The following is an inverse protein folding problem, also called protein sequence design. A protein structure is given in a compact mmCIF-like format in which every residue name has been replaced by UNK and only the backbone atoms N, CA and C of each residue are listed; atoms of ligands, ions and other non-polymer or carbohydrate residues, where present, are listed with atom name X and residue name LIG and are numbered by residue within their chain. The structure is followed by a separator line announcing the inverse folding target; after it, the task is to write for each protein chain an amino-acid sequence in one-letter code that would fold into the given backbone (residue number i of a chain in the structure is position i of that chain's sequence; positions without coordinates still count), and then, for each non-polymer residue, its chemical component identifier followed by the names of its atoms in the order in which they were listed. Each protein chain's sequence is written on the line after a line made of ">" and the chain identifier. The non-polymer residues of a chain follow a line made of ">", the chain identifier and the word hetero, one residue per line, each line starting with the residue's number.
data_IF_919984137225
#
_entry.id   IF_919984137225
#
_cell.length_a   1.000
_cell.length_b   1.000
_cell.length_c   1.000
_cell.angle_alpha   90.00
_cell.angle_beta   90.00
_cell.angle_gamma   90.00
#
_symmetry.space_group_name_H-M   'P 1'
#
loop_
_entity.id
_entity.type
_entity.pdbx_description
1 polymer ?
#
# COMPACT_ATOMS: atom_id res chain seq x y z
N UNK A 1 10.38 39.17 -20.74
CA UNK A 1 11.33 39.01 -21.71
C UNK A 1 12.51 39.61 -20.51
N UNK A 2 13.18 39.05 -19.42
CA UNK A 2 13.74 39.74 -18.41
C UNK A 2 15.48 40.06 -18.84
N UNK A 3 15.80 41.54 -18.34
CA UNK A 3 17.42 42.09 -18.97
C UNK A 3 18.03 40.89 -18.33
N UNK A 4 19.22 40.27 -19.38
CA UNK A 4 20.29 39.31 -19.43
C UNK A 4 21.20 39.64 -17.80
N UNK A 5 20.97 40.91 -17.65
CA UNK A 5 21.69 41.26 -16.19
C UNK A 5 21.03 41.25 -15.44
N UNK A 6 19.71 41.22 -15.29
CA UNK A 6 18.67 40.75 -13.79
C UNK A 6 19.11 39.33 -13.32
N UNK A 7 19.00 38.44 -14.69
CA UNK A 7 19.23 36.57 -14.87
C UNK A 7 20.65 36.54 -14.33
N UNK A 8 21.31 37.18 -14.42
CA UNK A 8 22.73 37.37 -13.68
C UNK A 8 22.97 37.52 -12.07
N UNK A 9 22.09 38.40 -11.85
CA UNK A 9 22.24 39.21 -10.54
C UNK A 9 21.22 38.17 -9.13
N UNK A 10 20.03 37.80 -10.05
CA UNK A 10 18.98 36.59 -9.44
C UNK A 10 19.91 35.03 -8.90
N UNK A 11 20.80 34.63 -9.70
CA UNK A 11 22.01 33.43 -10.07
C UNK A 11 23.07 34.05 -8.60
N UNK A 12 23.41 34.86 -8.30
CA UNK A 12 24.54 35.25 -7.57
C UNK A 12 24.85 35.37 -6.69
N UNK A 13 23.33 35.45 -5.37
CA UNK A 13 23.55 35.82 -4.49
C UNK A 13 22.60 35.61 -3.20
N UNK A 14 21.67 34.26 -3.78
CA UNK A 14 20.90 34.07 -2.79
C UNK A 14 21.37 32.00 -2.53
N UNK A 15 21.32 31.57 -3.68
CA UNK A 15 21.96 29.84 -3.38
C UNK A 15 23.38 29.38 -2.81
N UNK A 16 24.45 30.59 -3.02
CA UNK A 16 25.75 30.46 -3.26
C UNK A 16 26.07 30.99 -1.61
N UNK A 17 25.53 32.14 -0.69
CA UNK A 17 25.95 31.83 0.50
C UNK A 17 25.62 30.62 1.64
N UNK A 18 24.01 29.88 0.99
CA UNK A 18 24.01 28.52 1.34
C UNK A 18 25.10 27.89 1.59
N UNK A 19 25.83 27.46 0.30
CA UNK A 19 27.05 26.49 0.45
C UNK A 19 28.19 27.28 0.82
N UNK A 20 28.22 28.57 0.97
CA UNK A 20 29.72 29.18 1.62
C UNK A 20 29.55 29.30 3.35
N UNK A 21 28.12 29.10 3.93
CA UNK A 21 28.30 29.24 4.99
C UNK A 21 28.81 28.64 6.33
N UNK A 22 29.75 28.18 7.12
CA UNK A 22 30.69 27.31 7.65
C UNK A 22 29.57 26.08 8.11
N UNK A 23 29.90 24.73 7.94
CA UNK A 23 29.45 23.68 8.07
C UNK A 23 28.77 23.33 9.46
N UNK A 24 29.15 24.42 10.67
CA UNK A 24 28.92 24.62 11.74
C UNK A 24 27.71 25.43 12.20
N UNK A 25 27.78 26.31 11.68
CA UNK A 25 26.41 27.29 11.70
C UNK A 25 25.07 26.81 10.68
N UNK A 26 25.49 25.97 9.88
CA UNK A 26 24.06 25.57 9.20
C UNK A 26 23.66 24.47 10.05
N UNK A 27 24.58 23.84 10.91
CA UNK A 27 23.86 22.67 11.62
C UNK A 27 22.69 22.67 12.34
N UNK A 28 22.71 23.91 12.92
CA UNK A 28 21.56 23.71 13.91
C UNK A 28 19.95 24.46 13.13
N UNK A 29 20.08 24.91 11.92
CA UNK A 29 18.91 25.30 11.34
C UNK A 29 18.99 23.72 9.78
N UNK A 30 19.67 23.22 9.23
CA UNK A 30 19.06 21.96 8.81
C UNK A 30 19.01 20.77 9.68
N UNK A 31 19.36 20.67 10.75
CA UNK A 31 18.93 19.40 11.80
C UNK A 31 17.16 19.66 12.26
N UNK A 32 17.46 21.46 12.48
CA UNK A 32 15.77 21.67 13.17
C UNK A 32 14.87 21.31 11.82
N UNK A 33 14.98 21.62 10.34
CA UNK A 33 14.53 20.94 8.94
C UNK A 33 14.57 19.77 8.93
N UNK A 34 15.55 18.68 9.30
CA UNK A 34 15.00 17.22 9.26
C UNK A 34 14.59 16.82 10.14
N UNK A 35 14.85 17.37 11.36
CA UNK A 35 13.60 16.47 12.89
C UNK A 35 12.32 17.56 12.37
N UNK A 36 11.94 18.39 11.90
CA UNK A 36 10.42 18.90 11.41
C UNK A 36 10.19 17.78 10.61
N UNK A 37 10.91 17.59 9.02
CA UNK A 37 10.58 16.53 8.40
C UNK A 37 10.42 15.41 8.89
N UNK A 38 11.16 14.50 9.81
CA UNK A 38 11.30 13.09 10.12
C UNK A 38 9.59 13.43 11.31
N UNK A 39 9.55 14.34 12.30
CA UNK A 39 8.34 14.79 12.97
C UNK A 39 6.87 14.22 12.10
N UNK A 40 7.04 15.58 10.68
CA UNK A 40 6.18 15.11 9.67
C UNK A 40 5.73 14.09 9.04
N UNK A 41 7.04 13.03 8.82
CA UNK A 41 6.99 11.94 8.38
C UNK A 41 6.18 10.50 9.14
N UNK A 42 6.80 11.28 10.82
CA UNK A 42 5.93 10.43 11.75
C UNK A 42 4.65 10.36 11.80
N UNK A 43 4.52 11.89 11.85
CA UNK A 43 3.14 12.06 12.43
C UNK A 43 2.08 11.02 10.79
N UNK A 44 2.65 11.65 9.76
CA UNK A 44 1.42 11.27 8.57
C UNK A 44 1.76 10.04 7.94
N UNK A 45 2.54 8.82 8.38
CA UNK A 45 3.25 8.03 7.37
C UNK A 45 3.58 7.13 7.95
N UNK A 46 3.83 6.73 10.10
CA UNK A 46 4.01 5.73 10.46
C UNK A 46 3.00 5.16 10.81
N UNK A 47 1.90 5.57 11.07
CA UNK A 47 0.99 4.62 11.42
C UNK A 47 0.12 4.01 10.01
N UNK A 48 -0.05 4.72 8.77
CA UNK A 48 -0.20 3.94 7.47
C UNK A 48 0.75 3.09 7.43
N UNK A 49 2.13 2.96 7.51
CA UNK A 49 3.06 2.13 7.19
C UNK A 49 3.15 0.57 8.33
N UNK A 50 2.74 0.97 9.54
CA UNK A 50 2.54 0.02 10.82
C UNK A 50 1.40 -0.70 10.15
N UNK A 51 0.94 -0.42 9.51
CA UNK A 51 -1.02 -0.63 9.50
C UNK A 51 -0.80 -1.95 8.34
N UNK A 52 0.00 -2.12 7.64
CA UNK A 52 0.21 -2.66 6.13
C UNK A 52 1.39 -3.36 6.38
N UNK A 53 2.69 -3.01 7.72
CA UNK A 53 3.74 -3.77 7.73
C UNK A 53 2.72 -4.83 8.57
N UNK A 54 2.02 -4.51 9.49
CA UNK A 54 1.00 -5.11 10.64
C UNK A 54 0.56 -6.79 9.85
N UNK A 55 -0.21 -6.29 8.54
CA UNK A 55 -1.04 -6.68 7.56
C UNK A 55 -2.63 -6.92 7.75
N UNK A 56 -3.17 -6.33 8.85
CA UNK A 56 -4.64 -5.97 8.84
C UNK A 56 -5.17 -5.28 8.32
N UNK A 57 -4.64 -4.24 7.61
CA UNK A 57 -5.05 -3.39 6.24
C UNK A 57 -4.99 -4.15 4.86
N UNK A 58 -4.41 -5.50 4.32
CA UNK A 58 -4.02 -6.40 3.74
C UNK A 58 -5.60 -7.16 3.52
N UNK A 59 -5.79 -7.82 4.96
CA UNK A 59 -7.16 -8.56 5.11
C UNK A 59 -8.25 -7.90 4.90
N UNK A 60 -8.84 -6.42 5.48
CA UNK A 60 -9.76 -5.91 5.20
C UNK A 60 -9.61 -5.90 3.51
N UNK A 61 -8.41 -5.00 2.95
CA UNK A 61 -8.57 -4.93 1.29
C UNK A 61 -9.05 -6.03 0.42
N UNK A 62 -7.69 -7.15 1.04
CA UNK A 62 -8.01 -8.01 -0.41
C UNK A 62 -9.17 -9.13 0.43
N UNK A 63 -9.60 -9.29 1.43
CA UNK A 63 -10.45 -10.62 1.66
C UNK A 63 -11.92 -9.99 2.50
N UNK A 64 -11.48 -8.38 2.15
CA UNK A 64 -13.46 -7.77 3.14
C UNK A 64 -13.07 -8.95 4.80
N UNK A 65 -12.06 -9.12 5.46
CA UNK A 65 -11.88 -9.51 6.70
C UNK A 65 -11.46 -8.54 7.27
N UNK A 66 -12.50 -8.31 8.73
CA UNK A 66 -11.86 -7.74 9.94
C UNK A 66 -11.29 -8.85 10.93
N UNK A 67 -10.25 -8.72 11.13
CA UNK A 67 -9.17 -9.81 12.08
C UNK A 67 -9.95 -9.53 13.56
N UNK A 68 -10.21 -10.41 14.54
CA UNK A 68 -10.31 -10.23 15.71
C UNK A 68 -9.47 -9.04 16.74
N UNK A 69 -10.18 -8.48 17.59
CA UNK A 69 -9.29 -7.43 18.25
C UNK A 69 -8.00 -7.92 18.97
N UNK A 70 -7.72 -9.05 19.27
CA UNK A 70 -6.33 -9.14 19.99
C UNK A 70 -5.63 -9.76 18.73
N UNK A 71 -5.70 -10.20 17.70
CA UNK A 71 -4.96 -10.42 16.73
C UNK A 71 -4.64 -9.01 15.97
N UNK A 72 -5.24 -8.30 15.66
CA UNK A 72 -5.07 -7.01 15.32
C UNK A 72 -3.92 -6.51 16.00
N UNK A 73 -4.42 -6.33 17.66
CA UNK A 73 -3.33 -6.14 17.93
C UNK A 73 -2.02 -6.69 18.30
N UNK A 74 -1.85 -7.93 18.19
CA UNK A 74 -0.45 -8.54 18.40
C UNK A 74 0.07 -8.35 16.95
N UNK A 75 -0.60 -8.20 15.88
CA UNK A 75 0.15 -7.91 14.38
C UNK A 75 0.51 -6.29 14.25
N UNK A 76 -0.11 -5.90 15.01
CA UNK A 76 0.00 -3.92 15.13
C UNK A 76 1.58 -3.92 15.65
N UNK A 77 1.62 -4.76 17.22
CA UNK A 77 2.83 -5.13 17.98
C UNK A 77 3.85 -5.33 16.72
N UNK A 78 3.75 -6.28 16.30
CA UNK A 78 4.82 -7.05 15.26
C UNK A 78 5.02 -6.04 14.11
N UNK A 79 3.84 -4.84 13.63
CA UNK A 79 4.52 -3.89 12.28
C UNK A 79 5.10 -2.57 13.44
N UNK A 80 4.87 -2.38 15.00
CA UNK A 80 5.88 -1.61 15.21
C UNK A 80 7.12 -2.10 15.59
N UNK A 81 7.25 -3.29 15.88
CA UNK A 81 8.92 -3.63 16.25
C UNK A 81 9.71 -3.82 14.31
N UNK A 82 8.19 -4.12 13.57
CA UNK A 82 9.55 -4.23 12.25
C UNK A 82 9.92 -2.69 11.87
N UNK A 83 9.24 -1.43 12.30
CA UNK A 83 9.68 -0.12 12.08
C UNK A 83 10.68 0.41 12.86
N UNK A 84 10.48 -0.01 14.56
CA UNK A 84 11.83 0.09 15.36
C UNK A 84 13.19 -0.58 14.67
N UNK A 85 13.14 -2.23 14.22
CA UNK A 85 14.03 -2.67 13.73
C UNK A 85 14.72 -2.16 12.52
N UNK A 86 14.42 -1.68 11.47
CA UNK A 86 14.40 -0.78 10.19
C UNK A 86 15.22 0.39 10.62
N UNK A 87 14.60 1.50 11.21
CA UNK A 87 15.54 2.76 11.92
C UNK A 87 16.63 2.07 12.31
N UNK A 88 16.80 1.14 13.14
CA UNK A 88 17.68 0.98 13.72
C UNK A 88 18.92 0.26 12.81
N UNK A 89 18.56 -0.42 11.72
CA UNK A 89 19.28 -1.25 11.10
C UNK A 89 19.98 -0.08 9.78
N UNK A 90 19.34 1.00 9.32
CA UNK A 90 19.42 1.98 8.70
C UNK A 90 20.33 2.57 9.40
N UNK A 91 20.56 3.11 10.85
CA UNK A 91 21.30 3.76 11.73
C UNK A 91 22.51 3.09 11.66
N UNK A 92 22.99 1.36 11.79
CA UNK A 92 23.93 0.82 12.06
C UNK A 92 24.16 1.01 10.27
N UNK A 93 23.80 0.71 9.18
CA UNK A 93 24.33 0.77 7.73
C UNK A 93 24.87 1.86 7.78
N UNK A 94 24.59 2.96 8.33
CA UNK A 94 25.56 4.50 8.51
C UNK A 94 26.56 4.49 8.76
N UNK A 95 27.05 3.53 9.98
CA UNK A 95 27.88 3.97 10.74
C UNK A 95 29.10 2.57 11.28
N UNK A 96 28.12 1.26 10.54
CA UNK A 96 29.28 0.13 10.44
C UNK A 96 29.82 -0.15 9.19
N UNK A 97 31.33 0.02 9.14
CA UNK A 97 32.40 -0.25 8.10
C UNK A 97 32.38 -1.50 7.49
N UNK A 98 31.79 -2.54 8.55
CA UNK A 98 31.70 -3.97 7.86
C UNK A 98 30.64 -4.30 6.68
N UNK A 99 29.79 -3.65 6.20
CA UNK A 99 29.34 -3.74 5.54
C UNK A 99 29.27 -3.99 4.23
N UNK A 100 29.25 -4.52 3.11
CA UNK A 100 29.58 -4.15 2.00
C UNK A 100 28.22 -3.43 1.43
N UNK A 101 28.77 -3.04 0.36
CA UNK A 101 27.91 -2.03 -0.49
C UNK A 101 26.65 -2.18 -1.04
N UNK A 102 26.38 -3.27 -1.27
CA UNK A 102 24.96 -4.33 -1.73
C UNK A 102 24.04 -4.00 -0.74
N UNK A 103 24.70 -4.09 0.38
CA UNK A 103 23.99 -4.47 2.12
C UNK A 103 23.92 -3.01 2.66
N UNK A 104 24.53 -2.31 2.39
CA UNK A 104 23.99 -0.84 2.89
C UNK A 104 23.38 -0.28 2.06
N UNK A 105 23.11 -0.37 0.95
CA UNK A 105 21.91 -0.18 -0.58
C UNK A 105 20.70 -0.65 0.35
N UNK A 106 21.04 -1.86 0.48
CA UNK A 106 19.44 -2.37 1.15
C UNK A 106 18.90 -1.84 2.36
N UNK A 107 19.81 -1.88 3.04
CA UNK A 107 19.73 -1.07 4.74
C UNK A 107 19.11 0.56 4.63
N UNK A 108 19.52 1.30 3.75
CA UNK A 108 19.03 2.39 3.67
C UNK A 108 18.12 2.68 2.63
N UNK A 109 18.01 1.63 1.80
CA UNK A 109 17.03 1.68 0.73
C UNK A 109 15.63 2.10 1.96
N UNK A 110 15.00 1.41 2.75
CA UNK A 110 13.47 1.76 3.68
C UNK A 110 13.79 3.79 3.67
N UNK A 111 14.60 3.97 3.94
CA UNK A 111 15.27 5.12 4.58
C UNK A 111 14.91 6.45 3.39
N UNK A 112 15.49 5.71 2.22
CA UNK A 112 15.45 6.85 1.02
C UNK A 112 13.96 6.77 0.45
N UNK A 113 13.08 5.82 0.63
CA UNK A 113 11.79 5.66 -0.03
C UNK A 113 11.31 6.21 1.17
N UNK A 114 11.12 6.43 2.20
CA UNK A 114 10.70 7.19 2.97
C UNK A 114 10.84 8.63 2.82
N UNK A 115 12.21 9.06 2.50
CA UNK A 115 12.25 10.61 1.96
C UNK A 115 11.51 10.95 0.78
N UNK A 116 11.89 10.33 -0.53
CA UNK A 116 11.05 9.92 -1.46
C UNK A 116 9.39 10.43 -1.13
N UNK A 117 8.96 9.70 -0.30
CA UNK A 117 7.31 8.85 -0.56
C UNK A 117 6.12 10.20 -0.50
N UNK A 118 6.95 11.75 0.13
CA UNK A 118 6.38 12.53 0.42
C UNK A 118 5.57 12.88 -0.98
N UNK A 119 7.05 13.09 -2.04
CA UNK A 119 6.47 13.31 -3.75
C UNK A 119 4.72 12.46 -4.22
N UNK A 120 4.69 11.36 -3.36
CA UNK A 120 3.35 10.13 -4.08
C UNK A 120 2.19 11.15 -3.73
N UNK A 121 1.65 11.59 -4.53
CA UNK A 121 0.02 13.01 -4.22
C UNK A 121 -1.14 12.13 -3.37
N UNK A 122 -1.09 10.81 -3.11
CA UNK A 122 -2.26 10.31 -2.47
C UNK A 122 -1.43 9.43 -1.17
N UNK A 123 -1.35 10.30 -0.30
CA UNK A 123 -0.47 9.58 1.08
C UNK A 123 -1.59 9.09 1.74
N UNK A 124 -0.95 8.11 1.99
CA UNK A 124 -2.03 6.88 2.81
C UNK A 124 -2.75 5.56 2.07
N UNK A 125 -2.31 5.31 0.46
CA UNK A 125 -2.76 4.24 0.15
C UNK A 125 -1.81 3.17 0.20
N UNK A 126 -2.55 1.90 -0.20
CA UNK A 126 -1.48 0.47 0.48
C UNK A 126 -1.07 0.14 -0.65
N UNK A 127 -1.23 0.62 -1.92
CA UNK A 127 0.24 0.69 -3.04
C UNK A 127 1.52 1.37 -2.89
N UNK A 128 1.13 2.47 -2.10
CA UNK A 128 2.56 3.13 -2.11
C UNK A 128 2.93 2.42 -1.05
N UNK A 129 2.86 1.57 0.04
CA UNK A 129 3.64 1.11 1.01
C UNK A 129 3.77 -0.55 1.13
N UNK A 130 2.89 -1.58 -0.19
CA UNK A 130 3.56 -2.44 -0.60
C UNK A 130 5.32 -2.78 -0.63
N UNK A 131 5.14 -1.83 -1.49
CA UNK A 131 6.93 -2.10 -1.90
C UNK A 131 7.76 -1.46 -0.71
N UNK A 132 7.52 -0.65 0.05
CA UNK A 132 8.29 -0.55 1.06
C UNK A 132 8.25 -2.01 1.99
N UNK A 133 7.01 -2.33 2.21
CA UNK A 133 6.79 -3.43 3.35
C UNK A 133 8.17 -4.89 2.54
N UNK A 134 7.37 -5.06 1.50
CA UNK A 134 8.76 -6.06 0.52
C UNK A 134 10.02 -5.91 0.92
N UNK A 135 10.67 -4.47 0.44
CA UNK A 135 11.74 -4.13 0.39
C UNK A 135 12.51 -4.05 2.10
N UNK A 136 11.07 -3.61 2.69
CA UNK A 136 11.64 -3.54 4.59
C UNK A 136 11.82 -5.41 4.80
N UNK A 137 10.90 -6.25 4.48
CA UNK A 137 10.85 -7.75 4.39
C UNK A 137 11.91 -8.08 3.68
N UNK A 138 12.49 -7.98 2.70
CA UNK A 138 14.00 -8.54 1.71
C UNK A 138 15.39 -7.86 2.84
N UNK A 139 15.36 -6.57 3.11
CA UNK A 139 16.49 -6.41 4.22
C UNK A 139 16.09 -6.93 5.46
N UNK A 140 15.30 -7.34 6.27
CA UNK A 140 15.37 -8.04 7.30
C UNK A 140 15.89 -9.90 7.18
N UNK A 141 15.50 -10.25 6.07
CA UNK A 141 16.17 -10.91 5.66
C UNK A 141 17.63 -11.47 5.76
N UNK A 142 18.07 -10.05 5.39
CA UNK A 142 19.79 -9.93 5.16
C UNK A 142 20.39 -10.04 6.48
N UNK A 143 19.38 -8.69 7.00
CA UNK A 143 20.46 -8.64 8.78
C UNK A 143 20.04 -9.52 9.70
N UNK A 144 18.86 -10.50 9.77
CA UNK A 144 18.87 -11.41 10.93
C UNK A 144 19.89 -12.24 11.25
N UNK A 145 21.11 -12.86 10.28
CA UNK A 145 22.01 -13.52 10.46
C UNK A 145 22.94 -12.26 11.32
N UNK A 146 23.20 -11.08 10.95
CA UNK A 146 23.93 -10.01 11.61
C UNK A 146 23.67 -9.38 13.09
N UNK A 147 22.39 -10.15 13.44
CA UNK A 147 22.39 -9.58 14.84
C UNK A 147 23.39 -10.72 15.94
N UNK A 148 23.47 -9.74 16.79
CA UNK A 148 24.22 -10.62 18.28
C UNK A 148 23.42 -12.13 18.64
N UNK A 149 24.33 -13.01 18.84
CA UNK A 149 23.64 -14.09 18.97
C UNK A 149 22.80 -13.81 20.29
N UNK A 150 23.27 -13.22 21.26
CA UNK A 150 22.05 -13.58 22.26
C UNK A 150 20.14 -12.77 21.94
N UNK A 151 20.42 -11.56 20.84
CA UNK A 151 19.05 -10.73 20.43
C UNK A 151 18.27 -11.76 19.44
N UNK A 152 19.38 -12.63 18.72
CA UNK A 152 18.64 -13.25 17.81
C UNK A 152 17.60 -14.35 18.14
N UNK A 153 17.66 -14.98 19.09
CA UNK A 153 16.79 -16.05 19.25
C UNK A 153 15.37 -15.56 19.30
N UNK A 154 15.44 -14.06 20.23
CA UNK A 154 13.89 -13.49 20.36
C UNK A 154 13.56 -13.11 18.98
N UNK A 155 14.32 -12.19 18.23
CA UNK A 155 13.98 -12.06 17.15
C UNK A 155 13.31 -12.54 16.33
N UNK A 156 14.23 -13.84 15.90
CA UNK A 156 13.51 -14.93 15.41
C UNK A 156 12.29 -15.85 15.33
N UNK A 157 12.31 -15.76 17.24
CA UNK A 157 11.02 -16.60 17.42
C UNK A 157 9.42 -15.56 17.75
N UNK A 158 9.74 -14.14 17.65
CA UNK A 158 8.85 -13.28 16.80
C UNK A 158 8.21 -12.78 15.68
N UNK A 159 9.67 -13.19 14.49
CA UNK A 159 9.51 -12.96 13.00
C UNK A 159 8.57 -14.00 13.05
N UNK A 160 9.49 -15.25 13.46
CA UNK A 160 8.15 -16.90 12.94
C UNK A 160 6.97 -17.04 13.78
N UNK A 161 6.69 -16.62 14.61
CA UNK A 161 5.51 -16.46 15.11
C UNK A 161 4.54 -15.49 14.32
N UNK A 162 5.17 -14.12 13.77
CA UNK A 162 4.00 -13.48 13.41
C UNK A 162 3.97 -13.82 11.90
N UNK A 163 5.14 -14.70 11.31
CA UNK A 163 4.59 -15.09 9.92
C UNK A 163 3.70 -16.04 10.07
N UNK A 164 3.78 -16.93 11.24
CA UNK A 164 3.04 -18.59 11.09
C UNK A 164 1.73 -17.95 11.58
N UNK A 165 1.34 -16.88 11.99
CA UNK A 165 -0.08 -16.48 12.24
C UNK A 165 -0.41 -15.44 11.15
N UNK A 166 0.28 -14.73 10.37
CA UNK A 166 -0.52 -14.36 9.27
C UNK A 166 -0.60 -15.29 8.06
N UNK A 167 0.22 -16.42 8.11
CA UNK A 167 0.41 -17.36 6.87
C UNK A 167 -0.95 -18.45 7.53
N UNK A 168 -1.13 -18.36 8.82
CA UNK A 168 -2.54 -19.45 9.47
C UNK A 168 -3.48 -18.66 8.83
N UNK A 169 -3.53 -17.54 8.41
CA UNK A 169 -4.84 -16.41 7.86
C UNK A 169 -4.88 -16.24 7.30
N UNK A 170 -4.09 -16.46 6.21
CA UNK A 170 -3.81 -16.01 4.93
C UNK A 170 -4.15 -17.22 3.52
N UNK A 171 -3.88 -18.19 4.50
CA UNK A 171 -3.56 -19.51 3.38
C UNK A 171 -4.92 -19.86 3.01
N UNK A 172 -5.78 -20.23 4.25
CA UNK A 172 -7.72 -20.32 4.24
C UNK A 172 -8.28 -19.77 3.58
N UNK A 173 -7.44 -18.19 3.32
CA UNK A 173 -8.97 -17.59 2.85
C UNK A 173 -7.92 -17.25 1.24
N UNK A 174 -6.64 -17.87 0.45
CA UNK A 174 -6.64 -17.96 -0.35
C UNK A 174 -7.15 -19.48 -1.00
N UNK A 175 -7.38 -20.07 -0.13
CA UNK A 175 -7.49 -21.82 -0.76
C UNK A 175 -9.06 -21.91 -0.62
N UNK A 176 -10.10 -20.90 -0.09
CA UNK A 176 -11.35 -20.96 -0.08
C UNK A 176 -11.72 -19.42 0.09
N UNK A 177 -11.39 -18.42 -1.01
CA UNK A 177 -12.16 -17.45 -0.90
C UNK A 177 -13.94 -16.99 -0.46
N UNK A 178 -14.14 -16.34 0.31
CA UNK A 178 -15.47 -16.05 1.08
C UNK A 178 -16.18 -14.92 0.24
N UNK A 179 -17.20 -14.69 -0.34
CA UNK A 179 -17.41 -13.60 -0.47
C UNK A 179 -18.30 -13.18 0.94
N UNK A 180 -17.68 -12.12 1.11
CA UNK A 180 -17.83 -10.80 2.29
C UNK A 180 -18.56 -9.66 1.97
N UNK A 181 -19.14 -9.03 3.08
CA UNK A 181 -19.34 -7.74 2.66
C UNK A 181 -18.30 -6.66 2.60
N UNK A 182 -18.68 -5.96 1.36
CA UNK A 182 -17.36 -4.60 1.36
C UNK A 182 -17.12 -4.17 2.20
N UNK A 183 -15.86 -4.00 3.32
CA UNK A 183 -15.78 -3.51 3.93
C UNK A 183 -15.36 -1.86 3.29
N UNK A 184 -15.35 -0.75 4.75
CA UNK A 184 -15.13 0.86 4.25
C UNK A 184 -14.56 0.97 5.30
N UNK A 185 -12.63 1.39 5.32
CA UNK A 185 -12.00 1.34 6.49
C UNK A 185 -11.12 2.55 6.14
N UNK A 186 -9.91 2.72 7.33
CA UNK A 186 -8.82 4.03 6.97
C UNK A 186 -7.92 3.49 7.23
N UNK A 187 -6.86 3.76 6.40
CA UNK A 187 -5.66 3.80 6.51
C UNK A 187 -4.78 4.99 6.15
N UNK A 188 -3.99 4.93 7.51
CA UNK A 188 -4.16 6.51 8.21
C UNK A 188 -5.00 6.94 8.01
N UNK A 189 -4.94 8.40 7.92
CA UNK A 189 -5.89 9.44 7.51
C UNK A 189 -6.83 9.34 6.20
N UNK A 190 -6.44 8.47 5.19
CA UNK A 190 -7.70 8.08 3.99
C UNK A 190 -8.20 6.63 4.30
N UNK A 191 -9.67 7.26 3.83
CA UNK A 191 -10.47 6.23 3.44
C UNK A 191 -10.09 5.45 2.16
N UNK A 192 -10.39 4.10 2.50
CA UNK A 192 -10.22 3.22 1.96
C UNK A 192 -11.29 1.69 2.32
N UNK A 193 -11.68 1.30 0.96
CA UNK A 193 -12.65 0.23 0.66
C UNK A 193 -11.89 -1.43 0.33
N UNK A 194 -12.67 -2.49 0.70
CA UNK A 194 -12.29 -3.72 0.01
C UNK A 194 -13.13 -3.83 -0.71
N UNK A 195 -14.36 -3.34 -2.02
CA UNK A 195 -15.17 -3.80 -3.21
C UNK A 195 -14.52 -3.82 -3.81
N UNK A 196 -13.12 -3.20 -4.23
CA UNK A 196 -12.70 -3.04 -5.71
C UNK A 196 -11.85 -4.62 -5.96
N UNK A 197 -11.99 -5.10 -4.73
CA UNK A 197 -11.14 -6.59 -4.30
C UNK A 197 -12.32 -7.43 -4.37
N UNK A 198 -13.52 -7.23 -4.50
CA UNK A 198 -14.53 -8.25 -4.13
C UNK A 198 -14.87 -9.65 -5.49
N UNK A 199 -15.31 -10.43 -4.74
CA UNK A 199 -15.31 -11.54 -5.74
C UNK A 199 -16.61 -10.91 -6.93
N UNK A 200 -16.14 -11.42 -8.13
CA UNK A 200 -16.67 -11.24 -9.56
C UNK A 200 -17.40 -12.43 -10.41
N UNK A 201 -16.87 -13.70 -9.58
CA UNK A 201 -17.70 -14.64 -10.37
C UNK A 201 -19.10 -14.70 -10.49
N UNK A 202 -19.89 -14.51 -9.43
CA UNK A 202 -21.97 -13.99 -9.50
C UNK A 202 -21.93 -13.47 -10.71
N UNK A 203 -20.73 -12.14 -10.79
CA UNK A 203 -21.17 -11.42 -11.46
C UNK A 203 -21.34 -11.16 -13.01
N UNK A 204 -20.05 -12.21 -13.22
CA UNK A 204 -19.53 -12.88 -14.50
C UNK A 204 -20.73 -13.54 -14.92
N UNK A 205 -20.66 -14.53 -14.03
CA UNK A 205 -22.17 -15.35 -14.36
C UNK A 205 -23.54 -14.80 -14.82
N UNK A 206 -23.54 -13.61 -14.10
CA UNK A 206 -24.82 -13.04 -14.34
C UNK A 206 -24.67 -12.59 -15.24
N UNK A 207 -23.88 -11.85 -15.90
CA UNK A 207 -23.71 -11.12 -17.74
C UNK A 207 -23.36 -12.73 -18.37
N UNK A 208 -22.75 -13.25 -18.41
CA UNK A 208 -22.81 -14.77 -19.19
C UNK A 208 -24.58 -14.71 -19.90
N UNK A 209 -25.31 -15.02 -18.89
CA UNK A 209 -26.50 -15.51 -18.79
C UNK A 209 -27.61 -14.19 -19.22
N UNK A 210 -26.89 -13.55 -19.27
CA UNK A 210 -28.16 -12.26 -19.40
C UNK A 210 -28.36 -11.96 -20.57
N UNK A 211 -27.47 -12.34 -22.06
CA UNK A 211 -27.48 -12.59 -23.26
C UNK A 211 -27.45 -10.99 -23.61
N UNK A 212 -27.10 -9.91 -22.89
CA UNK A 212 -26.91 -8.50 -23.00
C UNK A 212 -25.82 -8.28 -23.68
N UNK A 213 -25.66 -7.62 -24.74
CA UNK A 213 -24.19 -7.39 -25.60
C UNK A 213 -23.31 -5.81 -25.45
N UNK A 214 -24.08 -5.07 -24.48
CA UNK A 214 -23.20 -4.10 -24.08
C UNK A 214 -23.08 -3.85 -22.13
N UNK A 215 -22.82 -2.83 -21.65
CA UNK A 215 -22.79 -2.95 -20.38
C UNK A 215 -23.05 -1.53 -20.49
N UNK A 216 -23.98 -1.30 -19.29
CA UNK A 216 -24.80 0.11 -19.33
C UNK A 216 -23.49 0.70 -18.10
N UNK A 217 -23.57 2.06 -17.93
CA UNK A 217 -23.02 2.68 -16.65
C UNK A 217 -21.87 2.06 -16.93
N UNK A 218 -20.95 2.58 -18.24
CA UNK A 218 -19.62 2.16 -18.04
C UNK A 218 -18.81 2.83 -17.63
N UNK A 219 -18.91 4.38 -17.06
CA UNK A 219 -18.31 4.84 -16.32
C UNK A 219 -18.09 4.01 -14.61
N UNK A 220 -18.76 3.58 -14.45
CA UNK A 220 -18.59 2.71 -12.89
C UNK A 220 -17.46 1.43 -12.79
N UNK A 221 -16.36 2.19 -13.05
CA UNK A 221 -15.07 1.36 -13.80
C UNK A 221 -14.89 0.10 -12.85
N UNK A 222 -15.27 0.17 -11.44
CA UNK A 222 -15.54 -0.86 -10.90
C UNK A 222 -15.82 -2.03 -10.94
N UNK A 223 -17.12 -2.21 -11.60
CA UNK A 223 -17.77 -3.33 -12.21
C UNK A 223 -17.76 -3.28 -13.44
N UNK A 224 -18.03 -2.13 -14.06
CA UNK A 224 -18.24 -2.56 -15.40
C UNK A 224 -16.71 -3.00 -16.41
N UNK A 225 -15.19 -2.02 -15.95
CA UNK A 225 -14.31 -2.73 -16.56
C UNK A 225 -14.25 -3.88 -16.69
N UNK A 226 -14.57 -4.78 -15.86
CA UNK A 226 -13.69 -5.91 -15.50
C UNK A 226 -15.20 -7.22 -16.14
N UNK A 227 -16.08 -6.40 -16.36
CA UNK A 227 -17.23 -7.32 -17.74
C UNK A 227 -16.75 -7.16 -18.96
N UNK A 228 -15.89 -5.78 -19.60
CA UNK A 228 -15.63 -6.22 -20.82
C UNK A 228 -14.67 -6.70 -21.34
N UNK A 229 -13.77 -7.19 -19.96
CA UNK A 229 -12.10 -7.93 -19.67
C UNK A 229 -12.63 -9.43 -19.86
N UNK A 230 -13.68 -9.68 -19.18
CA UNK A 230 -14.38 -11.17 -19.03
C UNK A 230 -15.01 -11.54 -20.23
N UNK A 231 -15.32 -10.44 -21.07
CA UNK A 231 -16.42 -11.00 -22.58
C UNK A 231 -15.53 -11.26 -23.24
N UNK A 232 -14.02 -10.40 -23.19
CA UNK A 232 -12.96 -10.32 -24.32
C UNK A 232 -12.17 -11.64 -24.01
N UNK A 233 -12.34 -12.47 -22.95
CA UNK A 233 -11.73 -13.42 -22.38
C UNK A 233 -12.22 -14.72 -22.88
N UNK A 234 -13.97 -14.66 -22.41
CA UNK A 234 -14.76 -15.94 -22.90
C UNK A 234 -15.40 -15.76 -24.44
N UNK A 235 -15.14 -15.05 -25.65
CA UNK A 235 -14.94 -15.05 -26.86
C UNK A 235 -16.62 -14.14 -27.09
N UNK A 236 -16.91 -14.57 -28.11
CA UNK A 236 -18.18 -13.98 -28.96
C UNK A 236 -19.27 -14.98 -28.71
N UNK A 237 -20.11 -14.72 -27.56
CA UNK A 237 -21.41 -15.44 -27.54
C UNK A 237 -22.36 -15.00 -27.93
N UNK A 238 -23.20 -15.62 -28.91
CA UNK A 238 -24.35 -14.51 -29.26
C UNK A 238 -25.15 -13.35 -28.16
N UNK A 239 -25.38 -12.48 -28.47
CA UNK A 239 -25.80 -11.76 -27.49
C UNK A 239 -27.15 -11.13 -28.34
N UNK A 240 -27.91 -9.76 -27.67
CA UNK A 240 -28.78 -8.97 -28.25
C UNK A 240 -28.15 -7.50 -28.04
N UNK A 241 -27.85 -6.80 -29.27
CA UNK A 241 -27.59 -5.47 -29.13
C UNK A 241 -27.94 -4.81 -28.79
N UNK A 242 -29.46 -4.86 -28.79
CA UNK A 242 -30.33 -3.99 -27.81
C UNK A 242 -30.21 -4.12 -26.55
N UNK A 243 -29.96 -4.72 -25.75
CA UNK A 243 -29.88 -4.77 -24.35
C UNK A 243 -28.10 -4.70 -24.19
N UNK A 244 -28.60 -3.84 -22.74
CA UNK A 244 -27.31 -3.45 -21.84
C UNK A 244 -27.21 -4.21 -20.61
N UNK A 245 -26.21 -4.41 -19.93
CA UNK A 245 -26.45 -5.16 -18.41
C UNK A 245 -25.88 -3.99 -17.95
N UNK A 246 -26.88 -3.57 -16.69
CA UNK A 246 -26.19 -2.59 -15.75
C UNK A 246 -26.07 -3.64 -14.56
N UNK A 247 -25.03 -2.89 -13.64
CA UNK A 247 -24.88 -3.55 -12.33
C UNK A 247 -24.05 -2.73 -11.39
N UNK A 248 -24.22 -2.54 -10.29
CA UNK A 248 -23.85 -2.28 -9.03
C UNK A 248 -23.86 -2.74 -8.38
N UNK A 249 -22.75 -2.37 -7.19
CA UNK A 249 -22.16 -2.66 -5.89
C UNK A 249 -23.18 -2.46 -5.08
N UNK A 250 -23.66 -3.65 -4.57
CA UNK A 250 -24.29 -3.44 -2.88
C UNK A 250 -24.24 -4.18 -1.65
N UNK A 251 -23.12 -3.05 -1.40
CA UNK A 251 -22.83 -3.71 0.17
C UNK A 251 -23.79 -3.67 1.36
N UNK A 252 -25.03 -3.14 1.09
CA UNK A 252 -26.31 -3.25 2.02
C UNK A 252 -27.06 -4.22 1.71
N UNK A 253 -26.51 -5.34 0.83
CA UNK A 253 -27.26 -6.49 0.00
C UNK A 253 -27.48 -8.07 1.64
N UNK A 254 -28.44 -8.36 1.59
CA UNK A 254 -28.65 -9.23 2.62
C UNK A 254 -27.93 -10.51 2.54
N UNK A 255 -26.81 -10.94 1.47
CA UNK A 255 -26.26 -12.03 1.19
C UNK A 255 -25.74 -11.85 -0.27
N UNK A 256 -24.42 -12.21 0.32
CA UNK A 256 -23.28 -12.31 -0.75
C UNK A 256 -24.58 -12.69 -2.99
N UNK A 257 -24.04 -12.44 -3.61
CA UNK A 257 -22.15 -11.70 -3.87
C UNK A 257 -22.37 -9.80 -3.76
N UNK A 258 -23.21 -9.44 -3.19
CA UNK A 258 -23.35 -8.00 -2.47
C UNK A 258 -23.14 -7.42 -3.87
N UNK A 259 -23.61 -7.60 -5.14
CA UNK A 259 -23.70 -6.93 -6.56
C UNK A 259 -25.05 -6.85 -6.68
N UNK A 260 -26.19 -5.78 -6.77
CA UNK A 260 -27.26 -5.78 -7.92
C UNK A 260 -27.00 -5.58 -9.52
N UNK A 261 -28.06 -6.26 -10.34
CA UNK A 261 -28.32 -5.99 -11.55
C UNK A 261 -29.43 -6.25 -12.38
N UNK A 262 -29.86 -5.60 -13.39
CA UNK A 262 -30.54 -5.67 -14.19
C UNK A 262 -30.33 -5.83 -15.93
N UNK A 263 -30.94 -5.92 -16.60
CA UNK A 263 -31.07 -5.48 -18.07
C UNK A 263 -31.51 -4.41 -18.43
N UNK A 264 -31.06 -3.72 -19.40
CA UNK A 264 -31.63 -2.73 -19.40
C UNK A 264 -31.98 -2.48 -20.97
N UNK A 265 -32.69 -1.24 -21.68
CA UNK A 265 -32.48 -1.27 -23.63
C UNK A 265 -30.71 -0.37 -23.36
N UNK A 266 -30.10 -0.87 -24.55
CA UNK A 266 -29.07 -0.55 -24.91
C UNK A 266 -28.91 1.21 -25.04
N UNK A 267 -28.18 1.86 -24.53
CA UNK A 267 -27.78 3.06 -24.80
C UNK A 267 -27.60 3.80 -26.48
N UNK A 268 -28.95 4.19 -27.30
CA UNK A 268 -28.90 4.82 -28.35
C UNK A 268 -27.27 5.31 -29.02
#
# INVERSE_FOLDING_TARGET
>A
ILPPALAAALVRRAPVALLLMPFTRLKRPLFAFFSLTILAFIVWHLAPLIQIFAGPVIFKRMFSYQLPGLLSVLLYAWGVFLAVLLVWTSVRAWHDESLGFHERTLLLWPAAFAAVFILFRHTSSLRYYSLPALLCTVALAVLLPKIAAADRRGVYRCALAALFVTQAFLLPELAAPQDRRPLNFHVGWRKENSKDFARKEGLFAAYAASGACQVAHAERSFTAIPLYFHRAEAGEAPCDPALAFDSDQCPECASAPFYRWSIVPAPK
#
